data_IF_570063585985
#
_entry.id   IF_570063585985
#
_cell.length_a   1.000
_cell.length_b   1.000
_cell.length_c   1.000
_cell.angle_alpha   90.00
_cell.angle_beta   90.00
_cell.angle_gamma   90.00
#
_symmetry.space_group_name_H-M   'P 1'
#
loop_
_entity.id
_entity.type
_entity.pdbx_description
1 polymer ?
#
# COMPACT_ATOMS: atom_id res chain seq x y z
N UNK A 1 -32.25 5.12 4.05
CA UNK A 1 -31.64 5.65 2.74
C UNK A 1 -29.70 4.47 2.65
N UNK A 2 -29.92 3.64 2.17
CA UNK A 2 -28.97 3.12 2.06
C UNK A 2 -27.80 3.24 1.89
N UNK A 3 -26.64 2.74 2.99
CA UNK A 3 -25.35 3.48 3.28
C UNK A 3 -24.57 2.28 2.71
N UNK A 4 -23.73 2.21 1.61
CA UNK A 4 -23.22 1.46 0.89
C UNK A 4 -21.81 1.28 2.78
N UNK A 5 -21.15 0.64 2.25
CA UNK A 5 -19.90 -0.38 3.25
C UNK A 5 -19.09 1.06 3.39
N UNK A 6 -18.64 1.25 4.59
CA UNK A 6 -17.82 2.19 4.83
C UNK A 6 -16.45 2.05 3.99
N UNK A 7 -15.97 3.17 3.64
CA UNK A 7 -14.32 3.12 2.64
C UNK A 7 -13.25 3.17 3.41
N UNK A 8 -12.58 2.36 3.12
CA UNK A 8 -11.15 2.69 3.81
C UNK A 8 -10.31 3.40 3.28
N UNK A 9 -10.00 4.06 4.54
CA UNK A 9 -8.74 5.44 3.99
C UNK A 9 -7.60 5.00 4.50
N UNK A 10 -6.46 5.52 4.37
CA UNK A 10 -5.33 5.28 5.00
C UNK A 10 -5.22 5.53 6.67
N UNK A 11 -4.64 4.51 7.62
CA UNK A 11 -4.45 4.86 9.05
C UNK A 11 -3.82 6.34 9.40
N UNK A 12 -2.89 5.97 8.35
CA UNK A 12 -1.64 7.30 8.64
C UNK A 12 -2.05 8.17 7.72
N UNK A 13 -2.02 9.60 7.71
CA UNK A 13 -2.03 10.25 6.72
C UNK A 13 -0.46 10.79 6.06
N UNK A 14 -0.43 11.62 5.07
CA UNK A 14 0.79 11.56 4.65
C UNK A 14 2.01 10.41 4.19
N UNK A 15 1.70 9.11 4.12
CA UNK A 15 2.55 8.27 3.72
C UNK A 15 3.02 8.50 2.45
N UNK A 16 2.65 9.65 1.78
CA UNK A 16 3.00 9.94 0.52
C UNK A 16 4.32 10.59 0.72
N UNK A 17 4.34 10.96 2.00
CA UNK A 17 5.97 11.75 2.41
C UNK A 17 6.87 11.28 2.82
N UNK A 18 6.89 9.71 2.85
CA UNK A 18 7.81 9.01 3.22
C UNK A 18 8.49 7.64 2.44
N UNK A 19 7.36 7.80 1.53
CA UNK A 19 7.14 6.82 0.59
C UNK A 19 6.36 6.78 -0.82
N UNK A 20 7.28 6.25 -1.74
CA UNK A 20 7.34 6.09 -3.05
C UNK A 20 6.57 4.92 -3.71
N UNK A 21 5.81 5.06 -4.36
CA UNK A 21 5.18 3.89 -5.03
C UNK A 21 4.92 4.09 -6.40
N UNK A 22 5.46 2.87 -7.15
CA UNK A 22 5.00 2.72 -8.88
C UNK A 22 4.19 1.43 -8.46
N UNK A 23 3.67 1.11 -9.66
CA UNK A 23 2.35 0.24 -9.50
C UNK A 23 1.52 0.32 -11.28
N UNK A 24 1.58 -1.57 -11.51
CA UNK A 24 1.03 -1.47 -12.79
C UNK A 24 0.21 -2.49 -12.55
N UNK A 25 -1.18 -2.74 -13.25
CA UNK A 25 -1.98 -3.52 -13.74
C UNK A 25 -1.44 -5.16 -13.98
N UNK A 26 -1.69 -6.27 -13.61
CA UNK A 26 -1.14 -7.37 -14.53
C UNK A 26 -2.85 -8.09 -14.73
N UNK A 27 -2.43 -9.10 -15.58
CA UNK A 27 -3.36 -9.79 -16.05
C UNK A 27 -2.65 -11.20 -16.09
N UNK A 28 -2.53 -12.53 -15.74
CA UNK A 28 -2.04 -13.95 -15.28
C UNK A 28 -2.72 -14.53 -15.14
N UNK A 29 -3.23 -15.66 -16.38
CA UNK A 29 -4.18 -16.73 -16.03
C UNK A 29 -5.55 -16.07 -15.95
N UNK A 30 -6.55 -15.26 -16.08
CA UNK A 30 -7.80 -15.03 -16.58
C UNK A 30 -7.66 -14.01 -14.91
N UNK A 31 -6.62 -13.94 -14.16
CA UNK A 31 -6.28 -13.34 -12.79
C UNK A 31 -5.84 -11.81 -13.16
N UNK A 32 -6.66 -11.00 -12.21
CA UNK A 32 -5.86 -9.32 -12.19
C UNK A 32 -5.00 -9.51 -10.88
N UNK A 33 -4.19 -8.60 -10.98
CA UNK A 33 -3.49 -8.12 -9.73
C UNK A 33 -2.88 -7.05 -10.17
N UNK A 34 -2.01 -6.50 -9.07
CA UNK A 34 -1.41 -4.78 -8.93
C UNK A 34 0.03 -5.33 -8.41
N UNK A 35 0.75 -5.03 -9.13
CA UNK A 35 2.17 -4.95 -8.62
C UNK A 35 3.01 -3.52 -8.94
N UNK A 36 4.13 -3.96 -7.98
CA UNK A 36 5.20 -2.86 -7.85
C UNK A 36 5.97 -2.56 -7.04
N UNK A 37 6.44 -1.50 -6.74
CA UNK A 37 7.73 -1.21 -5.76
C UNK A 37 7.25 0.19 -5.04
N UNK A 38 7.85 -0.56 -3.78
CA UNK A 38 7.81 0.41 -2.34
C UNK A 38 8.93 1.03 -1.86
N UNK A 39 9.30 2.11 -2.39
CA UNK A 39 10.34 2.65 -1.99
C UNK A 39 10.30 3.55 0.33
N UNK A 40 11.11 3.04 0.71
CA UNK A 40 11.23 4.03 1.95
C UNK A 40 12.50 5.36 2.25
N UNK A 41 11.67 6.34 1.96
CA UNK A 41 12.65 7.40 1.84
C UNK A 41 12.92 8.37 2.98
N UNK A 42 12.24 7.81 4.10
CA UNK A 42 12.10 8.14 5.45
C UNK A 42 14.20 7.62 6.14
N UNK A 43 14.06 8.17 7.48
CA UNK A 43 15.30 8.28 7.75
C UNK A 43 15.03 7.33 9.07
N UNK A 44 13.65 6.63 9.00
CA UNK A 44 13.57 4.85 9.99
C UNK A 44 13.25 4.08 8.92
N UNK A 45 13.37 2.80 9.94
CA UNK A 45 12.83 1.82 8.80
C UNK A 45 11.32 1.53 9.01
N UNK A 46 10.73 1.01 8.22
CA UNK A 46 9.18 0.65 8.65
C UNK A 46 8.74 -0.81 8.65
N UNK A 47 7.79 -1.12 9.12
CA UNK A 47 7.69 -2.26 9.23
C UNK A 47 5.79 -2.73 8.99
N UNK A 48 5.77 -3.70 9.16
CA UNK A 48 4.38 -3.95 8.67
C UNK A 48 3.56 -3.14 7.97
N UNK A 49 4.18 -2.98 6.66
CA UNK A 49 3.65 -1.86 5.92
C UNK A 49 2.63 -2.50 5.09
N UNK A 50 1.15 -1.65 5.17
CA UNK A 50 0.29 -2.37 4.14
C UNK A 50 -0.20 -1.14 3.06
N UNK A 51 -0.60 -1.69 2.17
CA UNK A 51 -1.04 -1.00 1.25
C UNK A 51 -2.60 -0.73 0.80
N UNK A 52 -3.42 0.33 0.95
CA UNK A 52 -4.52 -0.12 -0.05
C UNK A 52 -4.52 0.46 -1.63
N UNK A 53 -5.51 -0.41 -2.30
CA UNK A 53 -5.62 -0.66 -3.25
C UNK A 53 -6.96 -0.44 -3.67
N UNK A 54 -6.71 0.58 -4.28
CA UNK A 54 -8.72 1.10 -4.96
C UNK A 54 -8.98 0.66 -6.19
N UNK A 55 -9.72 -0.22 -6.42
CA UNK A 55 -10.00 -0.16 -8.21
C UNK A 55 -10.75 0.86 -8.54
N UNK A 56 -10.45 1.16 -9.81
CA UNK A 56 -11.55 2.70 -9.85
C UNK A 56 -12.07 2.20 -11.27
N UNK A 57 -13.10 2.82 -11.55
CA UNK A 57 -14.09 2.82 -12.42
C UNK A 57 -13.99 3.83 -13.75
N UNK A 58 -14.33 4.18 -14.66
CA UNK A 58 -13.55 5.18 -15.55
C UNK A 58 -14.41 6.61 -15.28
N UNK A 59 -15.03 6.72 -13.99
CA UNK A 59 -15.03 7.83 -13.30
C UNK A 59 -14.48 8.57 -12.31
N UNK A 60 -13.68 7.20 -11.77
CA UNK A 60 -12.48 7.52 -11.06
C UNK A 60 -13.64 6.77 -9.20
N UNK A 61 -14.61 6.31 -9.41
CA UNK A 61 -15.63 5.80 -8.29
C UNK A 61 -14.87 4.70 -8.05
N UNK A 62 -14.79 4.14 -6.52
CA UNK A 62 -13.75 2.99 -6.24
C UNK A 62 -15.06 1.78 -6.00
N UNK A 63 -14.57 0.61 -7.02
CA UNK A 63 -15.32 -0.28 -6.77
C UNK A 63 -15.17 -1.29 -5.96
N UNK A 64 -13.63 -1.73 -5.41
CA UNK A 64 -13.12 -2.89 -4.80
C UNK A 64 -12.35 -1.78 -4.46
N UNK A 65 -11.90 -2.94 -2.84
CA UNK A 65 -10.54 -2.31 -2.46
C UNK A 65 -10.05 -3.47 -1.98
N UNK A 66 -8.83 -3.22 -1.84
CA UNK A 66 -7.85 -4.60 -1.02
C UNK A 66 -6.64 -4.08 -0.60
N UNK A 67 -6.02 -4.69 0.30
CA UNK A 67 -5.61 -4.58 1.53
C UNK A 67 -3.92 -5.12 0.99
N UNK A 68 -3.09 -4.81 1.04
CA UNK A 68 -1.88 -6.31 0.68
C UNK A 68 -0.69 -5.60 1.47
N UNK A 69 0.07 -6.74 1.84
CA UNK A 69 0.95 -6.81 2.46
C UNK A 69 2.47 -6.63 1.94
N UNK A 70 3.51 -5.70 2.83
CA UNK A 70 4.59 -5.71 2.14
C UNK A 70 5.69 -6.75 2.74
N UNK A 71 6.15 -7.71 2.35
CA UNK A 71 5.86 -9.34 3.23
C UNK A 71 7.47 -8.75 3.99
N UNK A 72 8.17 -7.76 4.12
CA UNK A 72 9.39 -7.53 4.62
C UNK A 72 9.42 -6.09 5.18
N UNK A 73 10.08 -6.14 6.68
CA UNK A 73 10.65 -4.40 6.62
C UNK A 73 11.70 -3.89 5.90
N UNK A 74 11.51 -2.68 5.82
CA UNK A 74 11.87 -2.10 4.81
C UNK A 74 12.90 -0.58 5.62
N UNK A 75 14.22 -1.38 5.70
CA UNK A 75 14.99 -0.38 6.04
C UNK A 75 15.27 0.80 5.49
N UNK A 76 15.80 2.17 6.30
CA UNK A 76 15.52 3.50 5.31
C UNK A 76 16.56 3.10 4.21
N UNK A 77 15.73 3.49 2.76
CA UNK A 77 16.01 4.17 1.71
C UNK A 77 15.96 3.03 1.19
N UNK A 78 15.60 1.88 1.14
CA UNK A 78 15.10 0.89 0.65
C UNK A 78 13.94 0.51 0.39
N UNK A 79 13.96 -0.70 -1.61
CA UNK A 79 12.78 -0.45 -1.60
C UNK A 79 12.11 -2.53 -1.71
N UNK A 80 11.14 -2.23 -1.98
CA UNK A 80 10.83 -3.73 -1.99
C UNK A 80 9.33 -3.78 -2.81
N UNK A 81 9.69 -5.16 -3.66
CA UNK A 81 8.62 -5.38 -4.49
C UNK A 81 7.15 -5.63 -3.39
N UNK A 82 5.45 -5.73 -4.08
CA UNK A 82 4.93 -5.91 -3.81
C UNK A 82 4.22 -6.53 -4.81
N UNK A 83 3.01 -7.30 -4.37
CA UNK A 83 2.22 -7.94 -5.37
C UNK A 83 0.76 -8.17 -4.80
N UNK A 84 -0.38 -7.74 -5.35
CA UNK A 84 -1.92 -7.84 -4.78
C UNK A 84 -2.73 -8.64 -5.98
N UNK A 85 -3.25 -9.52 -5.68
CA UNK A 85 -4.13 -9.78 -6.49
C UNK A 85 -5.63 -9.39 -6.29
N UNK A 86 -6.28 -8.58 -7.11
CA UNK A 86 -7.46 -7.50 -7.08
C UNK A 86 -8.43 -8.50 -7.73
N UNK A 87 -10.39 -7.78 -7.12
CA UNK A 87 -10.90 -9.29 -7.30
C UNK A 87 -11.28 -9.21 -8.62
N UNK A 88 -11.19 -8.44 -9.59
CA UNK A 88 -11.53 -8.26 -11.16
C UNK A 88 -10.81 -6.97 -11.49
N UNK A 89 -10.65 -7.42 -12.91
CA UNK A 89 -10.24 -5.99 -13.76
C UNK A 89 -10.74 -4.65 -13.13
N UNK A 90 -9.70 -3.56 -13.08
CA UNK A 90 -11.03 -2.42 -13.05
C UNK A 90 -10.34 -1.74 -14.15
N UNK A 91 -11.14 -0.12 -14.53
CA UNK A 91 -10.46 0.45 -15.31
C UNK A 91 -9.10 1.39 -14.91
N UNK A 92 -8.54 1.22 -13.65
CA UNK A 92 -7.62 1.94 -13.72
C UNK A 92 -7.34 1.27 -11.61
N UNK A 93 -6.01 2.01 -11.48
CA UNK A 93 -5.83 1.41 -9.87
C UNK A 93 -5.22 3.00 -9.00
N UNK A 94 -5.41 2.51 -8.03
CA UNK A 94 -4.70 3.92 -7.06
C UNK A 94 -4.20 2.96 -5.85
N UNK A 95 -3.37 2.94 -5.71
CA UNK A 95 -2.24 2.60 -4.36
C UNK A 95 -1.81 3.76 -3.66
N UNK A 96 -2.14 3.08 -2.48
CA UNK A 96 -1.37 4.23 -0.75
C UNK A 96 -0.97 3.51 0.17
N UNK A 97 -0.05 4.14 0.79
CA UNK A 97 0.26 3.40 2.38
C UNK A 97 -0.97 3.39 3.31
N UNK A 98 -1.56 2.35 3.29
CA UNK A 98 -2.98 2.47 4.42
C UNK A 98 -2.30 2.84 6.03
N UNK A 99 -0.98 1.82 6.39
CA UNK A 99 -0.73 1.99 8.04
C UNK A 99 0.87 1.49 7.53
N UNK A 100 1.57 1.49 8.68
CA UNK A 100 2.86 1.25 9.02
C UNK A 100 3.35 1.42 10.38
N UNK A 101 4.41 1.07 10.92
CA UNK A 101 5.45 1.36 12.31
C UNK A 101 6.78 1.84 11.56
N UNK A 102 7.10 2.80 12.56
CA UNK A 102 8.64 3.08 12.41
C UNK A 102 9.38 2.39 13.32
N UNK A 103 10.33 1.54 13.20
CA UNK A 103 11.36 0.61 13.77
C UNK A 103 12.48 1.76 14.29
N UNK A 104 12.14 2.10 15.70
CA UNK A 104 13.19 3.16 15.97
C UNK A 104 15.05 2.38 16.28
N UNK A 105 15.61 3.09 15.74
CA UNK A 105 16.81 2.24 15.64
C UNK A 105 17.13 2.35 17.14
N UNK A 106 17.85 1.16 17.49
CA UNK A 106 18.62 0.38 18.71
C UNK A 106 18.21 1.37 19.86
N UNK A 107 18.31 2.69 19.51
CA UNK A 107 17.99 3.68 20.65
C UNK A 107 16.85 3.58 21.18
N UNK A 108 16.02 3.22 20.55
CA UNK A 108 15.20 3.09 21.28
C UNK A 108 14.94 2.29 22.59
N UNK A 109 15.60 1.36 22.19
CA UNK A 109 15.61 0.84 23.39
C UNK A 109 16.32 1.08 24.27
N UNK A 110 16.49 1.34 24.00
CA UNK A 110 17.79 1.51 24.71
C UNK A 110 17.13 2.20 25.51
N UNK A 111 17.04 2.46 25.87
CA UNK A 111 17.12 3.37 26.22
C UNK A 111 17.20 2.99 27.36
N UNK A 112 17.25 2.77 27.83
CA UNK A 112 17.09 3.27 28.41
C UNK A 112 17.03 3.54 29.42
#
# INVERSE_FOLDING_TARGET
MAQGPARLTPLVVEGERYFTLQWQAGDTNGRSDVHGVIGNEFGFGARKVRLLIDSLDAAGGVTAQTIAYVPFDLPPGTRSYFEARVPARATSYRVSVFAWEWIQAGGGETLP
#
